data_IF_861728980169
#
_entry.id   IF_861728980169
#
_cell.length_a   1.000
_cell.length_b   1.000
_cell.length_c   1.000
_cell.angle_alpha   90.00
_cell.angle_beta   90.00
_cell.angle_gamma   90.00
#
_symmetry.space_group_name_H-M   'P 1'
#
loop_
_entity.id
_entity.type
_entity.pdbx_description
1 polymer ?
#
# COMPACT_ATOMS: atom_id res chain seq x y z
N UNK A 1 -3.15 14.56 -1.66
CA UNK A 1 -2.45 13.55 -1.09
C UNK A 1 -1.34 13.42 -0.22
N UNK A 2 -0.05 13.42 -1.20
CA UNK A 2 1.63 13.60 -0.74
C UNK A 2 1.62 14.46 0.25
N UNK A 3 0.73 15.50 0.90
CA UNK A 3 1.28 16.39 2.53
C UNK A 3 0.64 15.82 3.38
N UNK A 4 -0.37 15.20 3.22
CA UNK A 4 -1.06 14.43 4.02
C UNK A 4 -0.36 13.49 4.95
N UNK A 5 0.35 12.29 4.48
CA UNK A 5 1.08 11.31 4.32
C UNK A 5 2.86 12.05 5.35
N UNK A 6 2.90 12.77 4.62
CA UNK A 6 3.90 13.69 5.19
C UNK A 6 3.88 14.66 6.30
N UNK A 7 2.89 15.06 6.75
CA UNK A 7 2.58 15.72 7.75
C UNK A 7 1.94 14.74 9.18
N UNK A 8 1.76 13.51 8.98
CA UNK A 8 1.00 12.90 10.16
C UNK A 8 1.84 11.21 10.65
N UNK A 9 3.15 11.28 9.63
CA UNK A 9 4.67 10.63 9.86
C UNK A 9 5.33 10.38 11.66
N UNK A 10 4.52 11.87 12.01
CA UNK A 10 5.33 12.32 13.35
C UNK A 10 4.18 12.07 14.52
N UNK A 11 3.17 11.34 13.91
CA UNK A 11 1.46 11.21 14.61
C UNK A 11 1.24 10.07 15.67
N UNK A 12 0.82 10.16 16.21
CA UNK A 12 0.48 9.30 16.88
C UNK A 12 -0.24 7.65 16.33
N UNK A 13 0.88 6.45 16.53
CA UNK A 13 0.82 5.44 15.63
C UNK A 13 -0.83 4.77 15.37
N UNK A 14 -1.91 5.64 16.45
CA UNK A 14 -3.20 4.37 15.43
C UNK A 14 -3.86 6.19 14.93
N UNK A 15 -3.24 6.89 14.68
CA UNK A 15 -4.08 8.05 14.07
C UNK A 15 -3.12 7.62 12.25
N UNK A 16 -1.66 7.44 11.97
CA UNK A 16 -0.95 7.16 11.00
C UNK A 16 -1.74 5.76 10.41
N UNK A 17 -2.06 4.63 11.25
CA UNK A 17 -3.13 3.53 10.84
C UNK A 17 -4.17 3.91 10.15
N UNK A 18 -5.00 4.57 10.39
CA UNK A 18 -6.46 5.07 10.21
C UNK A 18 -5.72 5.98 9.05
N UNK A 19 -5.09 6.92 9.00
CA UNK A 19 -4.81 7.55 7.71
C UNK A 19 -4.46 6.62 6.46
N UNK A 20 -3.48 5.41 6.81
CA UNK A 20 -3.06 4.20 5.96
C UNK A 20 -4.69 3.84 5.24
N UNK A 21 -5.43 3.20 6.05
CA UNK A 21 -6.33 2.46 6.25
C UNK A 21 -7.54 3.75 5.13
N UNK A 22 -7.54 4.65 5.52
CA UNK A 22 -8.65 5.62 4.88
C UNK A 22 -8.05 6.05 3.19
N UNK A 23 -6.56 6.19 3.23
CA UNK A 23 -5.91 6.30 1.13
C UNK A 23 -6.11 4.71 1.11
N UNK A 24 -6.05 3.86 1.46
CA UNK A 24 -6.03 2.48 1.21
C UNK A 24 -7.58 2.14 0.21
N UNK A 25 -8.75 2.56 1.01
CA UNK A 25 -10.20 3.25 0.86
C UNK A 25 -10.21 3.51 -0.11
N UNK A 26 -9.65 4.96 -0.47
CA UNK A 26 -9.53 5.92 -1.43
C UNK A 26 -8.73 5.39 -2.23
N UNK A 27 -7.82 4.45 -2.67
CA UNK A 27 -7.36 4.23 -3.87
C UNK A 27 -7.76 3.16 -4.64
N UNK A 28 -8.67 2.05 -3.79
CA UNK A 28 -9.94 1.42 -4.65
C UNK A 28 -10.70 2.17 -5.23
N UNK A 29 -11.16 3.65 -4.95
CA UNK A 29 -11.91 4.41 -6.08
C UNK A 29 -11.31 5.20 -7.18
N UNK A 30 -9.76 5.61 -7.12
CA UNK A 30 -9.27 6.36 -7.69
C UNK A 30 -8.51 4.94 -8.85
N UNK A 31 -9.11 5.34 -9.83
CA UNK A 31 -7.89 4.72 -11.22
C UNK A 31 -6.42 4.75 -11.25
N UNK A 32 -5.88 3.53 -11.53
CA UNK A 32 -4.45 3.44 -11.67
C UNK A 32 -3.73 4.83 -12.55
N UNK A 33 -4.28 5.29 -13.78
CA UNK A 33 -4.19 6.43 -14.30
C UNK A 33 -3.98 7.66 -13.27
N UNK A 34 -4.67 8.05 -12.68
CA UNK A 34 -5.15 9.19 -11.53
C UNK A 34 -3.67 8.84 -10.61
N UNK A 35 -3.31 7.63 -10.54
CA UNK A 35 -2.15 7.55 -9.54
C UNK A 35 -0.60 8.01 -10.43
N UNK A 36 -0.89 8.36 -11.67
CA UNK A 36 0.62 8.35 -12.62
C UNK A 36 0.66 6.86 -13.19
N UNK A 37 1.60 7.29 -14.45
CA UNK A 37 2.31 6.40 -14.88
C UNK A 37 2.45 4.71 -14.61
N UNK A 38 2.02 3.65 -13.72
CA UNK A 38 2.20 2.49 -12.97
C UNK A 38 1.45 2.36 -11.52
N UNK A 39 0.37 3.06 -11.55
CA UNK A 39 -0.53 3.19 -10.55
C UNK A 39 0.33 3.29 -9.02
N UNK A 40 -0.70 3.13 -7.94
CA UNK A 40 -0.61 3.31 -6.66
C UNK A 40 1.22 2.73 -6.15
N UNK A 41 2.02 1.43 -6.61
CA UNK A 41 2.48 0.87 -5.96
C UNK A 41 3.52 1.53 -6.84
N UNK A 42 4.07 1.51 -8.03
CA UNK A 42 5.09 2.42 -8.36
C UNK A 42 5.26 4.11 -7.54
N UNK A 43 4.05 4.78 -7.83
CA UNK A 43 3.96 6.11 -6.89
C UNK A 43 4.49 5.71 -5.47
N UNK A 44 3.96 4.58 -4.50
CA UNK A 44 5.21 4.11 -3.53
C UNK A 44 6.78 4.32 -3.24
N UNK A 45 6.66 3.47 -4.84
CA UNK A 45 8.09 3.01 -4.74
C UNK A 45 8.71 4.51 -4.72
N UNK A 46 8.61 5.38 -5.77
CA UNK A 46 9.25 6.36 -6.03
C UNK A 46 8.91 7.65 -4.83
N UNK A 47 8.16 7.50 -4.37
CA UNK A 47 7.76 8.36 -2.50
C UNK A 47 9.08 7.46 -1.85
N UNK A 48 9.27 6.30 -1.39
CA UNK A 48 9.83 5.62 -0.54
C UNK A 48 10.84 6.26 -0.86
N UNK A 49 12.19 5.95 -2.10
CA UNK A 49 13.05 6.56 -2.68
C UNK A 49 13.05 8.17 -2.36
N UNK A 50 12.02 8.83 -2.46
CA UNK A 50 12.35 10.02 -2.43
C UNK A 50 12.58 10.90 -0.48
N UNK A 51 11.70 9.99 -0.07
CA UNK A 51 11.61 10.23 0.94
C UNK A 51 11.70 8.82 2.51
N UNK A 52 12.98 8.64 2.08
CA UNK A 52 13.19 7.00 3.43
C UNK A 52 12.86 7.46 4.73
N UNK A 53 12.31 8.66 4.87
CA UNK A 53 11.91 8.83 6.84
C UNK A 53 10.57 8.28 7.08
N UNK A 54 9.75 8.11 5.51
CA UNK A 54 8.55 7.71 5.75
C UNK A 54 8.05 6.14 5.21
N UNK A 55 9.56 5.54 5.21
CA UNK A 55 9.52 4.03 4.93
C UNK A 55 8.09 3.36 5.47
N UNK A 56 8.25 3.50 6.72
CA UNK A 56 7.33 2.59 7.87
C UNK A 56 6.07 2.70 7.35
N UNK A 57 5.02 4.12 7.09
CA UNK A 57 3.92 4.57 6.93
C UNK A 57 3.77 3.98 5.61
N UNK A 58 4.83 3.95 4.64
CA UNK A 58 4.81 3.34 3.18
C UNK A 58 4.33 2.22 3.18
N UNK A 59 4.94 1.59 3.88
CA UNK A 59 5.00 0.22 4.22
C UNK A 59 3.45 -0.32 4.65
N UNK A 60 3.09 0.41 5.88
CA UNK A 60 1.92 0.57 6.34
C UNK A 60 0.61 -0.02 5.02
N UNK A 61 0.75 0.99 4.41
CA UNK A 61 -0.31 1.41 3.13
C UNK A 61 0.49 0.04 2.41
N UNK A 62 1.45 -0.21 1.98
CA UNK A 62 1.37 -1.14 1.04
C UNK A 62 1.23 -2.63 1.86
N UNK A 63 1.06 -2.94 3.14
CA UNK A 63 0.00 -4.13 3.67
C UNK A 63 -1.56 -4.29 3.35
N UNK A 64 -1.83 -3.03 3.89
CA UNK A 64 -3.33 -2.46 3.53
C UNK A 64 -3.80 -2.63 2.23
N UNK A 65 -3.46 -2.61 1.60
CA UNK A 65 -3.98 -2.44 -0.15
C UNK A 65 -4.06 -3.90 -0.15
N UNK A 66 -3.33 -4.84 -0.40
CA UNK A 66 -4.18 -5.98 -0.95
C UNK A 66 -5.32 -6.47 0.35
N UNK A 67 -5.09 -6.18 1.77
CA UNK A 67 -6.43 -6.86 2.95
C UNK A 67 -7.45 -5.75 2.58
N UNK A 68 -7.45 -4.68 1.80
CA UNK A 68 -8.46 -4.11 1.74
C UNK A 68 -9.48 -4.31 0.31
N UNK A 69 -8.85 -5.12 -0.89
CA UNK A 69 -9.26 -5.72 -1.45
C UNK A 69 -9.87 -7.36 -1.25
N UNK A 70 -9.47 -7.85 0.06
CA UNK A 70 -10.06 -9.03 0.96
C UNK A 70 -10.96 -8.48 1.76
N UNK A 71 -10.93 -7.38 1.96
CA UNK A 71 -12.12 -7.07 3.02
C UNK A 71 -13.19 -6.22 2.14
N UNK A 72 -14.24 -7.34 2.24
CA UNK A 72 -15.97 -6.94 2.17
C UNK A 72 -16.50 -6.01 2.89
N UNK A 73 -16.17 -5.48 4.44
CA UNK A 73 -16.82 -4.30 4.49
C UNK A 73 -16.40 -3.01 4.06
N UNK A 74 -15.99 -2.96 2.88
CA UNK A 74 -15.86 -1.13 2.56
C UNK A 74 -16.72 -1.52 1.28
N UNK A 75 -17.81 -0.49 1.24
CA UNK A 75 -18.51 0.14 0.10
C UNK A 75 -18.41 0.07 -1.28
N UNK A 76 -17.54 -0.62 -2.01
CA UNK A 76 -16.65 -0.81 -2.25
C UNK A 76 -17.44 -1.52 -3.85
N UNK A 77 -18.19 -0.79 -5.09
CA UNK A 77 -18.47 -2.04 -5.75
C UNK A 77 -17.57 -2.82 -6.34
N UNK A 78 -18.77 -4.14 -5.99
CA UNK A 78 -17.93 -5.42 -6.67
C UNK A 78 -16.94 -5.42 -7.93
N UNK A 79 -17.17 -4.82 -9.03
CA UNK A 79 -16.60 -4.59 -10.04
C UNK A 79 -15.47 -3.94 -9.82
N UNK A 80 -15.44 -2.59 -9.27
CA UNK A 80 -14.11 -1.78 -8.75
C UNK A 80 -13.19 -2.62 -8.28
N UNK A 81 -13.50 -3.25 -6.96
CA UNK A 81 -12.59 -4.31 -6.50
C UNK A 81 -12.15 -5.48 -7.55
N UNK A 82 -12.44 -5.57 -8.00
CA UNK A 82 -11.89 -6.37 -9.42
C UNK A 82 -11.30 -6.52 -10.14
N UNK A 83 -11.87 -5.05 -10.52
CA UNK A 83 -10.25 -3.95 -11.42
C UNK A 83 -9.33 -4.14 -10.74
N UNK A 84 -9.42 -3.35 -9.18
CA UNK A 84 -8.46 -3.05 -8.29
C UNK A 84 -6.92 -4.31 -8.19
N UNK A 85 -8.23 -5.41 -7.82
CA UNK A 85 -7.19 -6.64 -7.83
C UNK A 85 -6.69 -7.01 -8.91
N UNK A 86 -7.14 -6.96 -10.02
CA UNK A 86 -6.52 -6.91 -11.31
C UNK A 86 -4.78 -5.63 -11.38
N UNK A 87 -5.54 -4.90 -10.99
CA UNK A 87 -4.02 -3.61 -11.02
C UNK A 87 -2.71 -4.10 -10.09
N UNK A 88 -3.60 -4.43 -8.89
CA UNK A 88 -2.49 -5.04 -7.70
C UNK A 88 -1.34 -6.31 -8.11
N UNK A 89 -2.39 -7.01 -8.89
CA UNK A 89 -1.77 -8.17 -9.34
C UNK A 89 -0.67 -8.28 -10.54
N UNK A 90 -1.00 -7.13 -11.57
CA UNK A 90 -0.52 -6.32 -12.58
C UNK A 90 1.12 -5.73 -12.08
N UNK A 91 0.75 -5.22 -10.83
CA UNK A 91 2.16 -4.42 -9.96
C UNK A 91 2.59 -5.60 -9.09
N UNK A 92 2.28 -6.42 -8.95
CA UNK A 92 2.52 -7.89 -7.82
C UNK A 92 4.31 -8.09 -7.59
N UNK A 93 5.30 -7.76 -8.91
CA UNK A 93 7.00 -7.78 -8.87
C UNK A 93 7.20 -6.52 -8.73
N UNK A 94 6.03 -5.62 -8.87
CA UNK A 94 6.71 -3.84 -8.12
C UNK A 94 6.93 -4.03 -6.67
N UNK A 95 6.00 -4.85 -5.91
CA UNK A 95 5.25 -4.58 -4.83
C UNK A 95 6.41 -5.64 -4.02
N UNK A 96 6.79 -6.99 -4.51
CA UNK A 96 7.95 -7.87 -3.85
C UNK A 96 9.03 -7.19 -3.97
N UNK A 97 9.42 -6.71 -5.18
CA UNK A 97 10.79 -5.78 -4.93
C UNK A 97 10.67 -4.85 -3.97
N UNK A 98 9.89 -3.88 -3.64
CA UNK A 98 9.73 -2.91 -2.85
C UNK A 98 10.23 -3.34 -1.58
N UNK A 99 9.70 -4.54 -1.12
CA UNK A 99 9.57 -5.24 0.16
C UNK A 99 11.11 -5.69 0.10
N UNK A 100 11.33 -6.46 -0.72
CA UNK A 100 12.80 -7.43 -0.76
C UNK A 100 13.71 -5.94 -0.34
N UNK A 101 13.74 -4.91 -1.60
CA UNK A 101 14.53 -3.90 -0.74
C UNK A 101 14.73 -3.43 1.13
N UNK A 102 13.32 -3.22 1.46
CA UNK A 102 12.89 -2.58 2.73
C UNK A 102 13.31 -4.09 3.25
N UNK A 103 13.87 -5.31 3.51
CA UNK A 103 14.40 -6.05 4.44
C UNK A 103 15.74 -5.98 4.54
N UNK A 104 16.35 -5.18 4.07
CA UNK A 104 17.79 -4.40 4.54
C UNK A 104 17.68 -3.63 6.02
N UNK A 105 16.18 -2.91 6.26
CA UNK A 105 16.12 -2.28 7.51
C UNK A 105 15.67 -3.63 8.33
N UNK A 106 16.39 -3.80 9.54
CA UNK A 106 16.76 -4.53 10.23
C UNK A 106 15.35 -4.04 11.62
N UNK A 107 14.45 -2.93 11.73
CA UNK A 107 13.57 -2.36 12.43
C UNK A 107 12.78 -3.00 12.13
N UNK A 108 12.22 -3.08 10.67
CA UNK A 108 11.10 -2.72 9.78
C UNK A 108 11.16 -4.56 9.05
N UNK A 109 11.63 -5.72 9.94
CA UNK A 109 11.30 -7.30 8.97
C UNK A 109 9.74 -7.48 9.44
N UNK A 110 9.80 -7.39 10.59
CA UNK A 110 8.15 -7.91 11.04
C UNK A 110 7.18 -7.59 10.38
N UNK A 111 7.18 -6.32 9.98
CA UNK A 111 6.10 -5.34 9.32
C UNK A 111 6.39 -6.13 7.47
N UNK A 112 8.14 -6.00 7.07
CA UNK A 112 7.70 -6.47 6.25
C UNK A 112 7.57 -7.82 5.28
N UNK A 113 7.83 -8.72 6.42
CA UNK A 113 6.80 -10.42 6.01
C UNK A 113 5.71 -10.14 6.10
N UNK A 114 5.28 -8.89 7.08
CA UNK A 114 3.34 -9.08 7.34
C UNK A 114 3.03 -8.46 5.78
N UNK A 115 3.40 -7.68 5.41
CA UNK A 115 3.12 -6.95 4.02
C UNK A 115 3.55 -8.27 2.71
N UNK A 116 4.30 -8.82 3.11
CA UNK A 116 4.87 -9.92 1.71
C UNK A 116 3.79 -11.08 2.01
N UNK A 117 3.21 -11.08 3.31
CA UNK A 117 2.47 -12.54 3.36
C UNK A 117 0.66 -11.96 2.85
N UNK A 118 0.53 -10.98 3.41
CA UNK A 118 -0.47 -9.92 2.38
C UNK A 118 -0.85 -9.99 1.11
N UNK A 119 0.14 -9.77 0.61
CA UNK A 119 0.77 -9.52 -0.88
C UNK A 119 0.28 -11.19 -1.82
N UNK A 120 1.02 -11.74 -0.69
CA UNK A 120 1.07 -13.58 -1.49
C UNK A 120 -0.57 -13.79 -0.91
N UNK A 121 -1.74 -13.72 0.05
CA UNK A 121 -2.51 -13.59 -0.09
C UNK A 121 -3.43 -13.29 -0.67
N UNK A 122 -3.42 -12.04 -1.74
CA UNK A 122 -3.56 -11.40 -2.62
C UNK A 122 -3.78 -12.37 -3.53
N UNK A 123 -2.91 -13.43 -4.34
CA UNK A 123 -2.49 -13.91 -5.19
C UNK A 123 -2.85 -15.24 -5.56
N UNK A 124 -3.16 -15.62 -3.79
CA UNK A 124 -3.80 -17.33 -3.61
C UNK A 124 -5.37 -17.23 -3.14
N UNK A 125 -6.02 -15.95 -2.69
CA UNK A 125 -7.11 -16.24 -2.61
C UNK A 125 -8.12 -15.78 -3.41
#
# INVERSE_FOLDING_TARGET
MQNLLKRFHKGHPKVRTQISIAVAALAVHVPAEDWGDGGIVKWLRDEMDSNPEYIPGFLELLTVLPEEVLNYKIAARPERRRQFEKELTSQMEVALNILTACLGISELKEQVLEAFASWLRLKHG
#
